data_IF_863609001674
#
_entry.id   IF_863609001674
#
_cell.length_a   1.000
_cell.length_b   1.000
_cell.length_c   1.000
_cell.angle_alpha   90.00
_cell.angle_beta   90.00
_cell.angle_gamma   90.00
#
_symmetry.space_group_name_H-M   'P 1'
#
loop_
_entity.id
_entity.type
_entity.pdbx_description
1 polymer ?
#
# COMPACT_ATOMS: atom_id res chain seq x y z
N UNK A 1 23.85 20.86 -45.01
CA UNK A 1 23.11 20.08 -44.56
C UNK A 1 24.09 19.19 -44.18
N UNK A 2 23.81 18.68 -42.22
CA UNK A 2 24.60 18.31 -40.92
C UNK A 2 24.76 16.48 -41.65
N UNK A 3 26.28 16.17 -41.84
CA UNK A 3 26.40 14.75 -42.32
C UNK A 3 25.54 13.87 -41.18
N UNK A 4 24.10 13.21 -41.40
CA UNK A 4 24.13 12.22 -40.13
C UNK A 4 25.21 11.32 -40.39
N UNK A 5 25.11 10.92 -39.01
CA UNK A 5 26.26 9.75 -38.47
C UNK A 5 26.04 8.82 -38.70
N UNK A 6 26.65 8.24 -40.11
CA UNK A 6 26.87 7.36 -40.81
C UNK A 6 26.85 5.93 -39.20
N UNK A 7 25.91 5.38 -39.55
CA UNK A 7 25.46 4.13 -38.41
C UNK A 7 27.10 3.18 -38.59
N UNK A 8 27.32 2.60 -37.74
CA UNK A 8 28.62 1.95 -37.74
C UNK A 8 28.03 0.16 -38.43
N UNK A 9 26.36 0.14 -38.25
CA UNK A 9 26.40 -0.80 -38.90
C UNK A 9 25.67 -0.69 -39.77
N UNK A 10 25.48 -1.86 -41.01
CA UNK A 10 23.96 -1.93 -41.93
C UNK A 10 22.98 -2.57 -41.70
N UNK A 11 22.13 -1.95 -42.38
CA UNK A 11 20.76 -1.89 -42.11
C UNK A 11 20.23 -3.46 -42.38
N UNK A 12 20.92 -4.60 -42.65
CA UNK A 12 20.52 -5.54 -43.25
C UNK A 12 21.29 -6.53 -41.36
N UNK A 13 22.30 -5.89 -41.34
CA UNK A 13 22.66 -6.35 -39.46
C UNK A 13 21.68 -6.57 -38.34
N UNK A 14 21.43 -4.92 -38.48
CA UNK A 14 20.01 -4.05 -38.05
C UNK A 14 18.48 -5.26 -37.86
N UNK A 15 18.51 -5.63 -39.36
CA UNK A 15 17.16 -6.40 -39.31
C UNK A 15 17.38 -7.96 -38.89
N UNK A 16 18.42 -8.33 -38.90
CA UNK A 16 18.74 -9.60 -38.09
C UNK A 16 19.42 -9.55 -36.63
N UNK A 17 19.29 -8.57 -36.39
CA UNK A 17 19.41 -8.26 -34.66
C UNK A 17 18.26 -8.50 -34.78
N UNK A 18 17.30 -7.37 -34.81
CA UNK A 18 15.66 -7.78 -34.76
C UNK A 18 15.29 -8.96 -34.55
N UNK A 19 15.14 -9.53 -35.93
CA UNK A 19 14.65 -11.14 -36.04
C UNK A 19 15.32 -12.07 -34.74
N UNK A 20 16.66 -11.80 -34.47
CA UNK A 20 16.84 -12.98 -32.96
C UNK A 20 16.60 -12.49 -31.94
N UNK A 21 16.21 -11.13 -31.78
CA UNK A 21 15.14 -10.34 -30.42
C UNK A 21 13.74 -11.03 -30.72
N UNK A 22 13.04 -10.71 -31.86
CA UNK A 22 11.65 -11.42 -31.62
C UNK A 22 11.57 -13.15 -31.14
N UNK A 23 12.51 -14.03 -32.08
CA UNK A 23 12.50 -15.01 -31.68
C UNK A 23 13.10 -15.17 -30.08
N UNK A 24 14.28 -15.37 -29.73
CA UNK A 24 14.24 -14.97 -28.38
C UNK A 24 13.39 -14.57 -27.41
N UNK A 25 12.68 -13.41 -27.50
CA UNK A 25 11.71 -13.26 -26.66
C UNK A 25 10.43 -14.09 -26.90
N UNK A 26 9.95 -14.48 -28.26
CA UNK A 26 9.12 -15.39 -28.40
C UNK A 26 9.46 -17.39 -27.60
N UNK A 27 10.92 -17.61 -27.24
CA UNK A 27 11.25 -18.39 -26.85
C UNK A 27 11.30 -18.08 -25.02
N UNK A 28 11.28 -17.04 -24.94
CA UNK A 28 11.41 -16.54 -23.32
C UNK A 28 10.03 -16.81 -23.16
N UNK A 29 8.51 -16.03 -23.85
CA UNK A 29 7.08 -16.62 -23.58
C UNK A 29 6.91 -17.83 -23.28
N UNK A 30 7.82 -19.35 -23.78
CA UNK A 30 6.97 -20.19 -23.71
C UNK A 30 7.67 -20.44 -22.59
N UNK A 31 8.98 -19.77 -21.69
CA UNK A 31 9.19 -20.29 -20.63
C UNK A 31 8.18 -19.98 -19.18
N UNK A 32 7.33 -19.28 -19.23
CA UNK A 32 6.60 -18.50 -18.79
C UNK A 32 5.71 -19.51 -17.79
N UNK A 33 6.42 -19.35 -16.33
CA UNK A 33 5.80 -20.45 -15.25
C UNK A 33 5.30 -19.92 -14.00
N UNK A 34 3.93 -19.78 -13.62
CA UNK A 34 3.31 -19.34 -12.03
C UNK A 34 4.09 -19.81 -11.41
N UNK A 35 4.80 -19.37 -10.16
CA UNK A 35 5.50 -19.98 -9.10
C UNK A 35 4.63 -18.60 -8.00
N UNK A 36 5.22 -19.64 -6.55
CA UNK A 36 4.96 -18.74 -5.33
C UNK A 36 5.99 -17.48 -5.75
N UNK A 37 5.20 -16.34 -4.64
CA UNK A 37 6.45 -15.20 -4.24
C UNK A 37 7.58 -15.75 -3.61
N UNK A 38 8.82 -15.20 -3.68
CA UNK A 38 10.18 -15.80 -3.04
C UNK A 38 9.21 -14.94 -1.18
N UNK A 39 8.69 -14.35 -1.01
CA UNK A 39 7.66 -14.28 0.38
C UNK A 39 6.86 -14.54 0.46
N UNK A 40 5.98 -15.77 0.09
CA UNK A 40 4.87 -16.50 0.07
C UNK A 40 4.72 -17.36 1.87
N UNK A 41 5.72 -17.68 2.18
CA UNK A 41 5.60 -17.90 3.70
C UNK A 41 5.30 -17.03 4.45
N UNK A 42 6.07 -15.44 4.43
CA UNK A 42 5.80 -14.36 5.27
C UNK A 42 4.07 -13.87 4.87
N UNK A 43 3.61 -14.11 3.92
CA UNK A 43 2.35 -13.29 3.03
C UNK A 43 1.18 -14.30 3.77
N UNK A 44 1.51 -15.91 3.90
CA UNK A 44 0.46 -16.63 4.73
C UNK A 44 0.46 -15.96 5.98
N UNK A 45 1.80 -16.10 6.89
CA UNK A 45 1.54 -15.72 8.67
C UNK A 45 1.64 -14.67 8.31
N UNK A 46 1.13 -13.54 7.60
CA UNK A 46 0.67 -11.96 7.56
C UNK A 46 -0.98 -12.06 7.82
N UNK A 47 -1.56 -12.94 6.39
CA UNK A 47 -2.77 -13.38 6.67
C UNK A 47 -3.07 -14.01 7.92
N UNK A 48 -3.00 -15.00 8.31
CA UNK A 48 -3.20 -15.79 9.67
C UNK A 48 -3.04 -14.76 10.69
N UNK A 49 -2.45 -13.91 10.78
CA UNK A 49 -2.33 -13.14 11.72
C UNK A 49 -3.45 -12.06 11.90
N UNK A 50 -3.66 -11.73 10.38
CA UNK A 50 -4.99 -10.66 10.11
C UNK A 50 -6.00 -11.27 10.66
N UNK A 51 -6.35 -12.73 10.16
CA UNK A 51 -7.99 -13.38 10.47
C UNK A 51 -8.04 -13.55 11.82
N UNK A 52 -6.51 -14.15 12.98
CA UNK A 52 -6.86 -14.36 14.38
C UNK A 52 -6.84 -12.56 14.99
N UNK A 53 -6.51 -11.68 14.07
CA UNK A 53 -6.92 -10.51 15.08
C UNK A 53 -8.78 -10.44 14.73
N UNK A 54 -9.13 -10.36 13.60
CA UNK A 54 -10.37 -10.49 13.75
C UNK A 54 -11.13 -11.70 14.50
N UNK A 55 -10.90 -12.48 14.56
CA UNK A 55 -11.20 -13.45 15.43
C UNK A 55 -11.70 -12.97 16.58
N UNK A 56 -10.35 -12.20 17.21
CA UNK A 56 -10.24 -11.61 18.90
C UNK A 56 -10.95 -10.13 18.70
N UNK A 57 -11.19 -9.91 17.85
CA UNK A 57 -12.35 -8.40 17.80
C UNK A 57 -13.46 -8.89 17.58
N UNK A 58 -14.14 -9.66 16.53
CA UNK A 58 -15.32 -10.61 17.03
C UNK A 58 -15.86 -10.93 18.46
N UNK A 59 -14.95 -11.69 18.89
CA UNK A 59 -15.00 -12.23 20.27
C UNK A 59 -15.40 -10.85 21.46
N UNK A 60 -14.34 -9.95 21.38
CA UNK A 60 -14.44 -8.58 21.93
C UNK A 60 -15.43 -8.05 22.33
N UNK A 61 -16.32 -7.82 20.76
CA UNK A 61 -17.37 -7.02 20.27
C UNK A 61 -18.75 -7.47 20.95
N UNK A 62 -18.36 -9.13 21.05
CA UNK A 62 -19.73 -9.60 21.24
C UNK A 62 -19.63 -10.05 23.05
N UNK A 63 -18.55 -9.99 23.54
CA UNK A 63 -18.65 -9.82 25.18
C UNK A 63 -18.67 -8.01 25.65
N UNK A 64 -18.93 -7.04 24.84
CA UNK A 64 -19.17 -5.81 24.94
C UNK A 64 -20.81 -5.85 24.57
N UNK A 65 -21.58 -6.74 24.25
CA UNK A 65 -23.01 -7.08 23.81
C UNK A 65 -23.20 -6.46 22.64
N UNK A 66 -22.20 -5.93 21.55
CA UNK A 66 -22.34 -5.25 20.65
C UNK A 66 -23.16 -6.06 19.74
N UNK A 67 -24.20 -6.28 19.35
CA UNK A 67 -24.69 -7.09 18.31
C UNK A 67 -23.73 -7.57 17.15
N UNK A 68 -23.90 -8.72 15.73
CA UNK A 68 -23.07 -8.62 15.00
C UNK A 68 -24.45 -8.14 13.89
N UNK A 69 -24.43 -7.17 12.52
CA UNK A 69 -25.59 -7.44 12.38
C UNK A 69 -25.02 -8.50 10.54
N UNK A 70 -25.69 -9.58 10.35
CA UNK A 70 -25.27 -10.35 9.32
C UNK A 70 -25.62 -9.78 7.91
N UNK A 71 -26.73 -8.78 7.53
CA UNK A 71 -26.64 -7.98 6.78
C UNK A 71 -25.59 -6.82 6.16
N UNK A 72 -25.20 -6.60 7.33
CA UNK A 72 -23.52 -5.93 7.11
C UNK A 72 -22.73 -6.20 6.98
N UNK A 73 -22.25 -7.28 8.01
CA UNK A 73 -20.96 -8.54 7.91
C UNK A 73 -21.76 -9.67 7.98
N UNK A 74 -21.90 -10.20 6.86
CA UNK A 74 -22.17 -12.06 6.32
C UNK A 74 -20.79 -12.84 6.52
N UNK A 75 -19.51 -12.04 6.66
CA UNK A 75 -18.47 -12.97 7.03
C UNK A 75 -18.48 -12.64 8.50
N UNK A 76 -19.39 -12.19 9.37
CA UNK A 76 -19.05 -12.10 10.98
C UNK A 76 -17.73 -11.80 11.27
N UNK A 77 -16.91 -11.18 10.37
CA UNK A 77 -15.81 -10.66 10.81
C UNK A 77 -15.98 -9.90 12.08
N UNK A 78 -16.69 -9.01 12.90
CA UNK A 78 -17.05 -8.43 13.75
C UNK A 78 -16.49 -6.71 13.72
N UNK A 79 -15.43 -6.99 12.46
CA UNK A 79 -15.06 -5.37 12.29
C UNK A 79 -15.77 -4.30 11.52
N UNK A 80 -17.20 -4.65 10.61
CA UNK A 80 -17.85 -3.82 10.09
C UNK A 80 -18.75 -2.99 11.27
N UNK A 81 -18.35 -2.02 11.46
CA UNK A 81 -19.59 -0.34 11.89
C UNK A 81 -21.24 -0.41 11.11
N UNK A 82 -21.76 0.28 11.42
CA UNK A 82 -22.75 0.81 11.54
C UNK A 82 -23.25 1.87 10.22
N UNK A 83 -24.27 2.19 9.49
CA UNK A 83 -24.17 3.41 8.43
C UNK A 83 -24.34 4.44 9.38
N UNK A 84 -25.03 4.94 10.18
CA UNK A 84 -24.71 6.10 11.15
C UNK A 84 -24.56 6.03 12.09
N UNK A 85 -23.79 7.31 13.11
CA UNK A 85 -23.30 6.89 14.23
C UNK A 85 -22.91 8.36 14.64
N UNK A 86 -22.73 8.50 15.73
CA UNK A 86 -21.89 9.57 16.01
C UNK A 86 -20.26 10.32 15.58
N UNK A 87 -20.07 8.82 15.06
CA UNK A 87 -18.53 9.01 14.51
C UNK A 87 -18.66 9.22 13.21
N UNK A 88 -19.83 8.90 12.50
CA UNK A 88 -19.93 8.53 11.02
C UNK A 88 -19.94 10.11 10.06
N UNK A 89 -18.60 10.33 10.00
CA UNK A 89 -18.21 11.47 8.72
C UNK A 89 -18.48 11.62 7.71
N UNK A 90 -18.59 10.71 7.12
CA UNK A 90 -18.66 11.21 5.47
C UNK A 90 -19.29 9.29 5.30
N UNK A 91 -20.05 9.58 3.82
CA UNK A 91 -20.50 8.13 2.82
C UNK A 91 -19.47 7.30 3.43
N UNK A 92 -19.71 5.79 2.93
CA UNK A 92 -19.15 4.46 3.01
C UNK A 92 -19.58 3.78 1.69
N UNK A 93 -18.62 3.06 1.40
CA UNK A 93 -19.14 1.94 0.37
C UNK A 93 -19.10 0.49 1.40
N UNK A 94 -20.30 -0.16 1.31
CA UNK A 94 -20.32 -1.50 2.14
C UNK A 94 -19.43 -2.33 1.35
N UNK A 95 -19.49 -2.62 0.32
CA UNK A 95 -18.61 -3.54 -0.79
C UNK A 95 -17.21 -3.16 -0.41
N UNK A 96 -16.70 -2.08 -0.26
CA UNK A 96 -15.16 -1.83 -0.17
C UNK A 96 -14.73 -2.35 1.15
N UNK A 97 -15.85 -1.76 2.55
CA UNK A 97 -15.46 -1.91 3.50
C UNK A 97 -15.25 -3.93 3.56
N UNK A 98 -15.82 -4.24 3.22
CA UNK A 98 -15.86 -5.96 3.27
C UNK A 98 -15.23 -6.56 2.29
N UNK A 99 -14.99 -6.04 1.12
CA UNK A 99 -13.45 -6.34 0.33
C UNK A 99 -12.35 -6.18 1.59
N UNK A 100 -12.20 -5.21 2.37
CA UNK A 100 -11.02 -5.55 3.08
C UNK A 100 -10.76 -6.71 3.73
N UNK A 101 -11.89 -6.70 4.14
CA UNK A 101 -11.30 -7.67 5.77
C UNK A 101 -10.72 -8.72 5.22
N UNK A 102 -10.72 -8.95 3.86
CA UNK A 102 -9.84 -10.60 3.66
C UNK A 102 -8.78 -10.41 3.57
N UNK A 103 -8.01 -11.74 4.56
CA UNK A 103 -6.82 -11.93 5.23
C UNK A 103 -5.71 -11.73 4.35
N UNK A 104 -6.21 -11.37 2.71
CA UNK A 104 -4.96 -11.82 1.54
C UNK A 104 -4.58 -9.78 1.55
N UNK A 105 -5.16 -8.92 2.27
CA UNK A 105 -4.29 -7.57 2.54
C UNK A 105 -3.54 -7.25 3.09
N UNK A 106 -3.70 -8.36 3.56
CA UNK A 106 -2.04 -8.33 4.94
C UNK A 106 -0.86 -8.82 3.83
N UNK A 107 -1.22 -10.37 2.82
CA UNK A 107 0.01 -10.70 2.31
C UNK A 107 -0.09 -9.66 0.91
N UNK A 108 -0.85 -8.80 0.65
CA UNK A 108 -0.68 -7.40 -0.28
C UNK A 108 0.13 -6.67 0.30
N UNK A 109 0.26 -6.22 1.73
CA UNK A 109 1.11 -5.58 2.46
C UNK A 109 2.62 -5.96 2.17
N UNK A 110 2.75 -7.11 2.90
CA UNK A 110 3.96 -7.82 2.51
C UNK A 110 4.45 -7.84 1.51
N UNK A 111 3.91 -8.13 0.29
CA UNK A 111 4.47 -7.76 -1.12
C UNK A 111 4.88 -6.42 -1.58
N UNK A 112 4.36 -5.31 -0.93
CA UNK A 112 4.91 -4.09 -0.98
C UNK A 112 5.87 -3.67 -0.24
N UNK A 113 6.01 -4.11 1.32
CA UNK A 113 6.95 -4.24 2.06
C UNK A 113 8.25 -4.93 1.45
N UNK A 114 8.21 -6.01 0.87
CA UNK A 114 9.45 -6.62 0.02
C UNK A 114 9.71 -6.04 -1.01
N UNK A 115 8.71 -5.04 -2.08
CA UNK A 115 9.33 -4.33 -2.89
C UNK A 115 10.09 -3.37 -3.31
N UNK A 116 9.88 -2.56 -1.70
CA UNK A 116 10.91 -1.39 -1.43
C UNK A 116 11.78 -2.33 -0.66
N UNK A 117 12.09 -3.33 -0.77
CA UNK A 117 13.21 -3.82 0.13
C UNK A 117 13.10 -3.81 1.89
N UNK A 118 12.30 -3.25 2.57
CA UNK A 118 11.92 -3.15 4.10
C UNK A 118 12.97 -4.35 4.75
N UNK A 119 13.71 -4.11 5.66
CA UNK A 119 14.36 -4.78 6.88
C UNK A 119 13.18 -5.33 7.96
N UNK A 120 13.74 -6.04 9.12
CA UNK A 120 13.93 -6.23 10.21
C UNK A 120 14.25 -5.08 10.63
N UNK A 121 13.60 -4.40 11.42
CA UNK A 121 13.77 -3.02 12.45
C UNK A 121 13.61 -1.75 11.27
N UNK A 122 13.27 -1.87 10.35
CA UNK A 122 12.96 -0.47 9.57
C UNK A 122 11.99 0.18 10.04
N UNK A 123 11.68 1.79 10.40
CA UNK A 123 11.00 2.28 11.00
C UNK A 123 9.76 2.53 9.50
N UNK A 124 8.69 2.69 9.99
CA UNK A 124 7.28 3.30 8.99
C UNK A 124 6.60 4.20 9.37
N UNK A 125 5.99 4.95 9.06
CA UNK A 125 4.97 6.11 9.32
C UNK A 125 3.87 5.36 8.70
N UNK A 126 2.75 5.31 9.77
CA UNK A 126 1.06 4.89 9.12
C UNK A 126 0.53 6.16 10.01
N UNK A 127 0.10 6.66 8.62
CA UNK A 127 -1.36 7.49 9.03
C UNK A 127 -2.80 6.55 8.72
N UNK A 128 -3.90 6.71 9.72
CA UNK A 128 -5.01 5.98 9.27
C UNK A 128 -6.33 6.04 10.21
N UNK A 129 -7.42 6.45 9.24
CA UNK A 129 -8.63 6.70 9.30
C UNK A 129 -9.42 5.19 10.10
N UNK A 130 -10.32 5.67 10.90
CA UNK A 130 -11.10 4.70 11.68
C UNK A 130 -11.99 4.17 10.32
N UNK A 131 -11.96 4.64 9.08
CA UNK A 131 -13.20 4.13 7.64
C UNK A 131 -12.42 3.04 7.53
N UNK A 132 -11.84 2.46 7.50
CA UNK A 132 -10.95 0.91 7.02
C UNK A 132 -9.99 -0.04 8.36
N UNK A 133 -10.51 -0.45 9.37
CA UNK A 133 -10.24 -0.65 10.30
C UNK A 133 -9.33 -2.02 9.69
N UNK A 134 -10.01 -2.95 9.24
CA UNK A 134 -9.46 -4.15 8.66
C UNK A 134 -7.92 -3.52 7.73
N UNK A 135 -8.41 -2.93 7.22
CA UNK A 135 -6.66 -2.28 6.80
C UNK A 135 -5.17 -1.95 8.00
N UNK A 136 -6.14 -1.67 8.57
CA UNK A 136 -4.79 -1.06 9.73
C UNK A 136 -4.88 -2.79 10.34
N UNK A 137 -5.42 -3.23 10.43
CA UNK A 137 -5.13 -4.54 10.93
C UNK A 137 -4.13 -5.29 10.03
N UNK A 138 -4.22 -5.24 8.76
CA UNK A 138 -3.77 -5.78 7.66
C UNK A 138 -2.01 -5.31 7.31
N UNK A 139 -1.98 -3.87 7.25
CA UNK A 139 -0.88 -3.45 7.72
C UNK A 139 0.03 -3.58 8.97
N UNK A 140 -0.46 -3.81 10.21
CA UNK A 140 -0.14 -3.29 11.78
C UNK A 140 0.37 -5.56 11.69
N UNK A 141 -0.35 -6.23 10.58
CA UNK A 141 -0.06 -7.78 10.90
C UNK A 141 1.45 -7.61 9.72
N UNK A 142 1.54 -7.41 8.54
CA UNK A 142 2.19 -7.33 7.79
C UNK A 142 3.35 -6.86 8.23
N UNK A 143 3.43 -6.01 9.40
CA UNK A 143 4.55 -5.02 9.70
C UNK A 143 5.27 -5.84 10.89
N UNK A 144 4.30 -7.03 11.75
CA UNK A 144 4.69 -7.59 12.60
C UNK A 144 5.26 -9.07 11.90
N UNK A 145 4.79 -9.35 11.05
CA UNK A 145 5.90 -10.44 10.75
C UNK A 145 6.81 -10.49 9.77
N UNK A 146 7.35 -8.96 9.29
CA UNK A 146 8.25 -8.52 9.14
C UNK A 146 9.07 -8.34 10.18
N UNK A 147 9.28 -7.87 11.13
CA UNK A 147 9.36 -7.39 12.25
C UNK A 147 9.86 -5.58 11.94
N UNK A 148 8.83 -5.16 11.12
CA UNK A 148 9.12 -3.90 11.03
C UNK A 148 8.84 -3.04 12.37
N UNK A 149 8.92 -1.46 12.70
CA UNK A 149 8.41 -0.61 14.02
C UNK A 149 7.42 0.06 12.98
N UNK A 150 6.38 0.13 13.56
CA UNK A 150 5.02 0.81 13.04
C UNK A 150 5.03 2.13 14.16
N UNK A 151 5.27 3.23 13.44
CA UNK A 151 4.78 4.53 13.91
C UNK A 151 3.54 4.64 13.56
N UNK A 152 2.52 4.75 14.12
CA UNK A 152 0.67 4.80 13.96
C UNK A 152 0.26 5.71 14.67
N UNK A 153 -0.39 6.54 14.00
CA UNK A 153 -1.22 7.88 14.34
C UNK A 153 -2.61 7.29 13.68
N UNK A 154 -4.03 7.60 14.90
CA UNK A 154 -5.40 7.23 14.46
C UNK A 154 -5.80 8.36 14.65
N UNK A 155 -7.25 7.99 13.36
CA UNK A 155 -8.10 9.71 13.48
C UNK A 155 -9.38 8.96 13.60
N UNK A 156 -10.18 9.42 15.10
CA UNK A 156 -11.37 8.58 15.10
C UNK A 156 -12.53 8.56 14.31
N UNK A 157 -13.01 10.01 13.82
CA UNK A 157 -13.80 10.09 12.67
C UNK A 157 -14.03 8.76 11.82
N UNK A 158 -14.66 8.15 11.65
CA UNK A 158 -14.64 6.97 10.63
C UNK A 158 -15.82 7.23 9.44
N UNK A 159 -15.70 7.36 8.20
CA UNK A 159 -17.35 6.91 7.08
C UNK A 159 -17.85 5.76 7.91
N UNK A 160 -18.75 5.77 6.80
CA UNK A 160 -19.91 4.88 7.00
C UNK A 160 -19.06 3.32 7.26
N UNK A 161 -20.05 2.23 7.74
CA UNK A 161 -19.47 1.46 8.02
C UNK A 161 -17.87 1.02 8.48
N UNK A 162 -17.30 1.77 8.65
CA UNK A 162 -15.92 1.84 9.34
C UNK A 162 -15.53 1.68 10.88
N UNK A 163 -14.78 1.98 12.00
CA UNK A 163 -14.20 1.73 12.75
C UNK A 163 -15.77 2.93 14.03
N UNK A 164 -16.85 3.11 13.57
CA UNK A 164 -17.72 4.04 14.17
C UNK A 164 -18.93 3.57 14.81
N UNK A 165 -18.35 2.96 15.83
CA UNK A 165 -19.51 2.27 17.02
C UNK A 165 -18.22 2.94 18.24
N UNK A 166 -19.12 3.96 18.83
CA UNK A 166 -18.31 5.06 19.69
C UNK A 166 -17.96 4.00 21.20
N UNK A 167 -18.37 2.98 21.61
CA UNK A 167 -18.19 2.15 22.15
C UNK A 167 -16.82 1.02 21.98
N UNK A 168 -16.89 0.92 20.24
CA UNK A 168 -16.13 0.30 19.93
C UNK A 168 -15.33 0.66 19.05
N UNK A 169 -14.74 1.33 18.99
CA UNK A 169 -13.85 2.07 18.15
C UNK A 169 -12.15 0.94 17.33
N UNK A 170 -11.32 1.64 16.32
CA UNK A 170 -9.93 0.69 16.86
C UNK A 170 -9.43 1.10 17.75
N UNK A 171 -9.39 1.70 18.68
CA UNK A 171 -8.84 2.10 20.08
C UNK A 171 -9.18 1.03 21.12
N UNK A 172 -10.11 0.39 20.88
CA UNK A 172 -10.41 -0.27 21.88
C UNK A 172 -10.17 -1.73 21.56
N UNK A 173 -10.17 -2.10 19.85
CA UNK A 173 -9.84 -3.08 18.77
C UNK A 173 -8.39 -3.20 19.31
N UNK A 174 -7.34 -1.73 19.01
CA UNK A 174 -6.38 -2.05 19.20
C UNK A 174 -5.65 -2.76 21.04
N UNK A 175 -6.55 -2.49 21.77
CA UNK A 175 -6.01 -2.20 23.50
C UNK A 175 -6.38 -4.33 23.55
N UNK A 176 -7.61 -4.57 23.01
CA UNK A 176 -7.95 -5.91 22.93
C UNK A 176 -6.73 -7.34 22.37
N UNK A 177 -6.32 -6.48 21.23
CA UNK A 177 -5.37 -7.11 20.52
C UNK A 177 -3.75 -7.16 20.78
N UNK A 178 -3.75 -6.03 22.29
CA UNK A 178 -2.62 -5.73 22.81
C UNK A 178 -2.72 -7.10 23.76
N UNK A 179 -3.57 -6.76 25.05
CA UNK A 179 -3.93 -7.72 26.37
C UNK A 179 -4.15 -8.75 25.78
N UNK A 180 -4.31 -9.73 24.90
CA UNK A 180 -3.91 -11.13 24.01
C UNK A 180 -2.75 -11.32 23.84
N UNK A 181 -1.88 -9.91 23.62
CA UNK A 181 -0.46 -10.36 23.10
C UNK A 181 -0.63 -10.46 21.25
N UNK A 182 -1.71 -10.36 20.66
CA UNK A 182 -1.64 -10.88 19.09
C UNK A 182 -1.11 -9.48 18.48
N UNK A 183 -1.36 -8.38 19.10
CA UNK A 183 -0.63 -7.06 17.75
C UNK A 183 -0.01 -6.06 19.31
N UNK A 184 1.21 -6.09 19.71
CA UNK A 184 1.76 -5.35 20.63
C UNK A 184 1.98 -4.04 20.01
N UNK A 185 1.12 -2.98 19.78
CA UNK A 185 1.79 -1.72 19.14
C UNK A 185 0.41 -0.72 19.85
N UNK A 186 0.92 0.17 20.15
CA UNK A 186 0.65 1.14 20.57
C UNK A 186 0.15 2.54 19.66
N UNK A 187 -0.64 3.54 19.91
CA UNK A 187 -1.02 4.94 19.49
C UNK A 187 0.57 5.73 19.64
N UNK A 188 0.80 6.58 18.40
CA UNK A 188 1.67 7.30 18.90
C UNK A 188 1.13 8.70 18.79
N UNK A 189 -0.03 8.71 18.23
CA UNK A 189 -1.24 9.73 18.19
C UNK A 189 -2.55 9.68 17.84
N UNK A 190 -3.35 10.70 18.01
CA UNK A 190 -4.74 10.31 17.99
C UNK A 190 -4.95 11.97 17.29
N UNK A 191 -6.24 11.60 16.62
CA UNK A 191 -7.16 12.88 16.34
C UNK A 191 -8.56 12.51 16.05
N UNK A 192 -9.29 13.67 15.99
CA UNK A 192 -10.88 14.15 15.82
C UNK A 192 -11.50 13.55 14.52
N UNK A 193 -10.34 13.48 13.48
CA UNK A 193 -10.85 12.90 11.99
C UNK A 193 -11.79 13.44 11.75
N UNK A 194 -12.60 13.18 10.57
CA UNK A 194 -13.63 14.02 9.88
C UNK A 194 -13.19 15.24 9.01
N UNK A 195 -14.41 16.01 8.78
CA UNK A 195 -13.67 17.40 7.90
C UNK A 195 -12.66 17.87 8.54
N UNK A 196 -11.89 17.66 7.98
CA UNK A 196 -10.34 18.85 8.20
C UNK A 196 -9.48 18.50 9.38
N UNK A 197 -9.64 17.07 10.01
CA UNK A 197 -9.43 16.44 11.28
C UNK A 197 -10.20 16.93 12.25
N UNK A 198 -10.65 18.07 12.30
CA UNK A 198 -11.88 18.46 13.50
C UNK A 198 -13.32 18.15 13.69
N UNK A 199 -13.64 16.83 13.05
CA UNK A 199 -15.32 16.81 12.97
C UNK A 199 -15.99 17.53 13.10
N UNK A 200 -15.80 18.16 11.91
CA UNK A 200 -17.37 19.71 11.84
C UNK A 200 -18.03 18.95 10.72
N UNK A 201 -19.23 19.51 11.43
CA UNK A 201 -20.13 19.03 10.16
C UNK A 201 -21.06 18.14 10.38
N UNK A 202 -20.32 17.51 11.50
CA UNK A 202 -21.28 15.86 12.45
C UNK A 202 -22.58 15.69 11.76
N UNK A 203 -23.29 14.52 11.48
CA UNK A 203 -24.92 14.65 11.87
C UNK A 203 -25.66 14.85 12.87
N UNK A 204 -24.55 14.61 14.20
CA UNK A 204 -25.10 14.51 15.39
C UNK A 204 -24.28 15.48 16.34
N UNK A 205 -25.17 16.23 17.17
CA UNK A 205 -24.72 17.20 18.02
C UNK A 205 -23.75 17.14 19.11
N UNK A 206 -23.47 15.49 19.74
CA UNK A 206 -22.93 15.42 20.41
C UNK A 206 -21.38 15.00 20.25
N UNK A 207 -21.32 14.65 18.54
CA UNK A 207 -19.95 14.10 17.94
C UNK A 207 -18.93 14.18 18.47
N UNK A 208 -18.63 15.44 18.40
CA UNK A 208 -17.03 15.94 18.77
C UNK A 208 -16.77 16.06 20.16
N UNK A 209 -17.75 15.72 21.09
CA UNK A 209 -17.52 15.53 22.43
C UNK A 209 -17.31 13.93 22.65
N UNK A 210 -17.99 13.37 22.29
CA UNK A 210 -17.50 12.10 21.97
C UNK A 210 -16.47 11.52 21.81
N UNK A 211 -16.14 11.46 19.95
CA UNK A 211 -14.31 11.49 19.50
C UNK A 211 -13.45 12.45 20.64
N UNK A 212 -13.84 13.40 21.52
CA UNK A 212 -12.59 13.84 22.33
C UNK A 212 -12.28 12.83 23.94
N UNK A 213 -13.74 12.24 23.72
CA UNK A 213 -14.10 11.30 25.18
C UNK A 213 -12.70 9.76 25.02
N UNK A 214 -13.09 9.54 23.49
CA UNK A 214 -12.34 8.78 22.90
C UNK A 214 -10.66 8.73 22.82
N UNK A 215 -10.13 9.94 22.70
CA UNK A 215 -9.36 10.47 22.36
C UNK A 215 -8.61 10.25 24.04
N UNK A 216 -9.21 10.57 24.47
CA UNK A 216 -9.05 10.66 26.31
C UNK A 216 -8.63 9.57 26.54
N UNK A 217 -9.61 8.62 26.56
CA UNK A 217 -9.21 7.12 27.00
C UNK A 217 -8.32 6.31 26.62
N UNK A 218 -7.59 6.98 25.10
CA UNK A 218 -7.02 6.33 24.61
C UNK A 218 -5.33 6.27 25.04
N UNK A 219 -5.41 7.20 26.27
CA UNK A 219 -3.67 7.58 26.57
C UNK A 219 -2.83 8.03 25.65
N UNK A 220 -3.50 8.17 24.19
CA UNK A 220 -2.24 8.46 23.32
C UNK A 220 -2.20 10.44 23.42
N UNK A 221 -0.84 10.76 22.24
CA UNK A 221 -0.85 12.12 22.45
C UNK A 221 -1.85 12.64 21.42
N UNK A 222 -2.76 13.32 21.94
CA UNK A 222 -3.90 14.11 21.37
C UNK A 222 -3.55 15.16 20.03
N UNK A 223 -3.66 14.95 19.16
CA UNK A 223 -3.34 16.04 18.01
C UNK A 223 -4.43 17.02 17.87
N UNK A 224 -4.28 18.22 18.91
CA UNK A 224 -5.12 19.41 18.39
C UNK A 224 -4.52 20.78 18.01
N UNK A 225 -4.94 20.98 16.86
CA UNK A 225 -4.65 22.42 16.36
C UNK A 225 -5.51 22.28 15.37
N UNK A 226 -5.84 23.52 15.05
CA UNK A 226 -6.92 24.44 13.97
C UNK A 226 -6.46 24.60 12.33
N UNK A 227 -5.52 24.17 12.27
CA UNK A 227 -5.21 24.52 11.01
C UNK A 227 -4.68 23.25 10.06
N UNK A 228 -4.98 22.67 8.83
CA UNK A 228 -4.28 21.57 8.56
C UNK A 228 -3.39 21.80 8.15
N UNK A 229 -2.71 22.97 7.75
CA UNK A 229 -0.97 22.85 7.27
C UNK A 229 -0.47 22.62 8.31
N UNK A 230 -0.34 22.80 9.87
CA UNK A 230 0.30 22.90 10.89
C UNK A 230 -0.35 21.49 11.82
N UNK A 231 -1.06 20.46 11.54
CA UNK A 231 -1.93 19.59 11.28
C UNK A 231 -0.75 18.59 10.62
N UNK A 232 -0.42 18.86 9.29
CA UNK A 232 0.42 17.89 8.83
C UNK A 232 1.81 18.26 9.05
N UNK A 233 2.54 19.40 9.65
CA UNK A 233 3.50 19.04 10.05
C UNK A 233 3.52 18.58 11.31
N UNK A 234 2.73 18.67 12.37
CA UNK A 234 2.78 18.44 13.61
C UNK A 234 2.90 16.65 13.72
N UNK A 235 2.31 16.36 13.21
CA UNK A 235 2.33 14.95 12.38
C UNK A 235 3.75 14.39 11.71
N UNK A 236 4.49 15.12 11.07
CA UNK A 236 5.27 15.06 10.62
C UNK A 236 6.71 15.11 11.52
N UNK A 237 6.70 16.02 12.51
CA UNK A 237 7.14 16.02 13.74
C UNK A 237 6.91 15.09 14.05
N UNK A 238 5.70 14.84 15.21
CA UNK A 238 5.55 13.36 15.78
C UNK A 238 6.18 11.76 15.15
N UNK A 239 5.77 12.03 13.90
CA UNK A 239 6.50 10.38 13.55
C UNK A 239 8.21 11.16 13.58
N UNK A 240 8.88 12.38 13.37
CA UNK A 240 10.42 11.87 13.19
C UNK A 240 10.82 12.27 14.97
N UNK A 241 10.09 13.12 15.69
CA UNK A 241 10.51 12.56 17.15
C UNK A 241 10.39 11.21 17.49
N UNK A 242 9.29 10.25 17.43
CA UNK A 242 9.27 8.59 17.80
C UNK A 242 10.45 8.10 17.25
N UNK A 243 10.46 8.57 15.70
CA UNK A 243 12.03 7.31 14.84
C UNK A 243 13.41 7.92 15.33
N UNK A 244 13.57 8.87 16.10
CA UNK A 244 15.00 9.77 16.48
C UNK A 244 16.02 9.54 15.53
N UNK A 245 16.97 9.10 15.49
CA UNK A 245 18.06 9.15 14.74
C UNK A 245 17.44 8.19 13.11
N UNK A 246 16.75 7.34 13.71
CA UNK A 246 16.11 5.82 12.48
C UNK A 246 15.51 6.36 11.25
N UNK A 247 16.27 6.33 10.01
CA UNK A 247 15.05 6.78 8.97
C UNK A 247 13.31 6.54 8.89
N UNK A 248 12.38 7.10 8.82
CA UNK A 248 11.34 6.33 7.98
C UNK A 248 11.68 5.97 7.01
N UNK A 249 11.47 4.99 6.47
CA UNK A 249 11.10 3.68 4.99
C UNK A 249 10.42 3.78 4.41
N UNK A 250 9.17 4.19 4.67
CA UNK A 250 8.12 3.87 3.82
C UNK A 250 6.69 5.13 5.04
N UNK A 251 6.00 5.54 3.99
CA UNK A 251 4.69 6.18 4.46
C UNK A 251 3.65 5.19 4.08
N UNK A 252 2.54 4.60 5.20
CA UNK A 252 1.04 4.15 4.75
C UNK A 252 0.39 4.81 4.79
N UNK A 253 -0.19 5.24 4.42
CA UNK A 253 -1.87 5.96 4.12
C UNK A 253 -3.00 5.47 3.94
N UNK A 254 -3.87 4.99 5.04
CA UNK A 254 -4.51 4.41 5.08
C UNK A 254 -6.45 4.87 5.37
N UNK A 255 -6.90 5.02 4.12
CA UNK A 255 -8.58 5.93 3.83
C UNK A 255 -8.30 7.37 3.34
N UNK A 256 -8.67 8.17 3.63
CA UNK A 256 -9.35 9.29 3.22
C UNK A 256 -9.08 10.72 4.31
N UNK A 257 -8.63 10.15 4.95
CA UNK A 257 -8.02 11.24 6.39
C UNK A 257 -7.37 12.58 5.54
N UNK A 258 -8.12 13.46 5.79
CA UNK A 258 -7.53 15.25 4.90
C UNK A 258 -6.02 15.61 5.25
N UNK A 259 -5.34 15.28 6.50
CA UNK A 259 -4.54 15.68 6.94
C UNK A 259 -3.09 14.42 5.83
N UNK A 260 -3.28 13.22 5.63
CA UNK A 260 -3.01 12.11 5.04
C UNK A 260 -2.97 12.35 3.61
N UNK A 261 -4.05 12.32 3.23
CA UNK A 261 -4.62 12.53 1.80
C UNK A 261 -4.44 14.06 0.96
N UNK A 262 -4.56 14.89 1.76
CA UNK A 262 -4.38 16.71 1.59
C UNK A 262 -6.12 17.00 0.86
N UNK A 263 -5.80 18.21 1.18
CA UNK A 263 -7.01 19.03 0.47
C UNK A 263 -6.87 19.96 -0.62
N UNK A 264 -6.41 19.09 -1.97
CA UNK A 264 -5.67 19.42 -2.74
C UNK A 264 -6.25 18.67 -4.01
N UNK A 265 -6.69 19.35 -5.65
CA UNK A 265 -6.95 18.53 -6.55
C UNK A 265 -6.11 17.70 -7.03
N UNK A 266 -4.84 17.74 -6.59
CA UNK A 266 -3.87 16.78 -7.10
C UNK A 266 -3.94 15.36 -6.04
N UNK A 267 -4.83 15.37 -4.95
CA UNK A 267 -4.92 14.39 -4.26
C UNK A 267 -5.86 13.49 -4.72
N UNK A 268 -6.74 14.04 -5.22
CA UNK A 268 -7.79 13.36 -5.85
C UNK A 268 -7.26 12.50 -6.87
N UNK A 269 -5.87 12.28 -7.76
CA UNK A 269 -5.73 11.67 -8.84
C UNK A 269 -4.42 10.85 -8.30
N UNK A 270 -4.22 11.33 -7.08
CA UNK A 270 -3.45 10.39 -6.10
C UNK A 270 -3.15 8.47 -6.44
N UNK A 271 -1.87 7.97 -6.97
CA UNK A 271 -2.13 6.68 -7.46
C UNK A 271 -2.46 6.47 -6.07
N UNK A 272 -2.97 4.53 -6.31
CA UNK A 272 -3.64 4.13 -5.38
C UNK A 272 -2.80 2.62 -5.40
N UNK A 273 -2.23 1.99 -4.14
CA UNK A 273 -1.06 0.85 -3.60
C UNK A 273 0.60 1.34 -3.21
N UNK A 274 1.01 0.66 -3.88
CA UNK A 274 2.54 1.44 -3.81
C UNK A 274 2.96 2.22 -4.52
N UNK A 275 3.44 3.30 -4.16
CA UNK A 275 3.62 4.30 -5.00
C UNK A 275 5.60 4.92 -4.57
N UNK A 276 6.69 4.37 -5.68
CA UNK A 276 7.39 5.06 -5.73
C UNK A 276 8.20 6.35 -6.38
N UNK A 277 7.37 6.66 -7.33
CA UNK A 277 7.34 7.37 -8.27
C UNK A 277 6.04 7.99 -8.57
N UNK A 278 5.33 8.42 -7.53
CA UNK A 278 4.06 9.65 -7.34
C UNK A 278 4.07 10.64 -8.71
N UNK A 279 2.67 11.44 -8.79
CA UNK A 279 2.33 12.95 -9.60
C UNK A 279 3.32 13.48 -8.72
N UNK A 280 3.96 14.92 -9.41
CA UNK A 280 4.40 16.55 -9.36
C UNK A 280 3.85 16.47 -7.83
N UNK A 281 4.19 16.85 -6.62
CA UNK A 281 3.59 17.31 -5.70
C UNK A 281 3.15 18.66 -5.71
N UNK A 282 2.24 19.00 -5.48
CA UNK A 282 1.37 20.76 -5.34
C UNK A 282 2.24 21.42 -4.55
N UNK A 283 2.22 22.85 -5.11
CA UNK A 283 2.56 23.49 -4.01
C UNK A 283 2.20 24.57 -3.29
N UNK A 284 1.27 23.59 -2.83
CA UNK A 284 0.15 23.51 -1.42
C UNK A 284 0.77 23.72 0.47
N UNK A 285 0.58 23.62 0.88
CA UNK A 285 0.71 23.61 2.79
C UNK A 285 -0.19 22.69 3.04
N UNK A 286 -1.68 22.62 2.81
CA UNK A 286 -2.32 21.49 2.74
C UNK A 286 -2.15 20.40 1.63
N UNK A 287 -0.69 19.93 1.02
CA UNK A 287 -0.83 18.75 -0.15
C UNK A 287 -0.97 17.53 1.31
N UNK A 288 -0.56 17.18 2.55
CA UNK A 288 -1.13 16.35 2.87
C UNK A 288 -0.30 15.36 2.81
N UNK A 289 0.34 14.06 4.18
CA UNK A 289 1.27 13.31 4.14
C UNK A 289 1.99 12.63 2.72
N UNK A 290 1.26 12.23 2.38
CA UNK A 290 1.32 11.40 0.97
C UNK A 290 2.38 12.09 0.21
N UNK A 291 2.28 13.74 -0.08
CA UNK A 291 3.05 14.40 -0.94
C UNK A 291 4.00 15.03 0.15
N UNK A 292 3.61 15.16 1.47
CA UNK A 292 4.70 15.58 2.20
C UNK A 292 6.70 14.40 1.96
N UNK A 293 6.11 13.06 2.54
CA UNK A 293 6.81 12.03 2.01
C UNK A 293 7.44 11.67 0.84
N UNK A 294 6.39 11.68 -0.11
CA UNK A 294 7.40 11.79 -1.46
C UNK A 294 8.13 12.65 -1.89
N UNK A 295 8.05 13.79 -1.54
CA UNK A 295 9.11 15.03 -1.31
C UNK A 295 10.47 14.60 -1.24
N UNK A 296 10.33 14.26 0.23
CA UNK A 296 11.97 13.45 0.67
C UNK A 296 12.52 12.24 0.13
N UNK A 297 11.18 12.00 -1.08
CA UNK A 297 12.21 10.62 -1.10
C UNK A 297 11.56 9.03 -0.64
N UNK A 298 10.14 9.21 0.26
CA UNK A 298 9.81 8.46 1.22
C UNK A 298 9.27 7.32 0.22
N UNK A 299 8.62 6.02 0.02
CA UNK A 299 7.84 5.38 -0.69
C UNK A 299 6.59 5.73 -0.40
N UNK A 300 5.55 5.68 -0.68
CA UNK A 300 4.09 6.31 0.02
C UNK A 300 3.82 4.33 -0.35
N UNK A 301 2.64 3.97 0.56
CA UNK A 301 1.41 3.05 0.03
C UNK A 301 -0.17 3.44 0.94
N UNK A 302 -0.80 4.23 -0.31
CA UNK A 302 -2.01 4.49 -0.06
C UNK A 302 -2.80 3.54 -0.55
N UNK A 303 -3.89 3.47 0.73
CA UNK A 303 -4.78 2.24 0.60
C UNK A 303 -6.36 2.81 0.90
N UNK A 304 -6.91 3.31 -0.15
CA UNK A 304 -8.28 4.28 -0.62
C UNK A 304 -9.06 3.32 -1.19
N UNK A 305 -8.59 3.21 -2.41
CA UNK A 305 -9.49 2.83 -3.59
C UNK A 305 -9.44 1.07 -3.15
N UNK A 306 -10.19 0.41 -2.11
CA UNK A 306 -10.19 -0.90 -2.26
C UNK A 306 -10.92 -1.77 -3.61
N UNK A 307 -11.41 -1.36 -3.79
CA UNK A 307 -12.01 -2.41 -5.34
C UNK A 307 -11.01 -2.65 -6.21
N UNK A 308 -10.21 -1.06 -6.62
CA UNK A 308 -9.02 -0.83 -7.16
C UNK A 308 -7.80 -1.71 -6.80
N UNK A 309 -7.48 -1.91 -6.00
CA UNK A 309 -6.80 -2.49 -4.91
C UNK A 309 -6.63 -3.85 -5.22
N UNK A 310 -7.96 -4.60 -5.28
CA UNK A 310 -8.40 -5.99 -5.29
C UNK A 310 -7.98 -6.24 -6.50
N UNK A 311 -8.82 -5.31 -7.35
CA UNK A 311 -8.83 -5.82 -8.74
C UNK A 311 -7.40 -6.10 -9.35
N UNK A 312 -6.56 -4.85 -8.81
CA UNK A 312 -4.94 -4.80 -9.57
C UNK A 312 -4.32 -5.76 -8.84
N UNK A 313 -4.64 -6.44 -7.65
CA UNK A 313 -3.68 -7.68 -6.91
C UNK A 313 -4.39 -8.89 -7.02
N UNK A 314 -5.44 -9.28 -7.81
CA UNK A 314 -6.43 -9.78 -7.75
C UNK A 314 -6.63 -10.32 -6.85
N UNK A 315 -7.30 -9.87 -6.09
CA UNK A 315 -8.07 -10.70 -5.20
C UNK A 315 -9.77 -10.12 -5.08
N UNK A 316 -10.85 -10.97 -4.83
CA UNK A 316 -11.66 -10.95 -5.41
C UNK A 316 -12.57 -9.19 -4.37
N UNK A 317 -13.46 -8.66 -4.97
CA UNK A 317 -14.28 -8.08 -4.58
C UNK A 317 -15.77 -8.77 -3.62
N UNK A 318 -15.97 -8.29 -2.29
CA UNK A 318 -16.89 -8.44 -1.14
C UNK A 318 -17.08 -9.98 -1.64
N UNK A 319 -16.16 -10.66 -1.19
CA UNK A 319 -16.21 -12.17 -1.27
C UNK A 319 -16.83 -12.91 0.38
N UNK A 320 -17.96 -13.64 -0.29
CA UNK A 320 -19.63 -14.28 0.81
C UNK A 320 -19.03 -15.96 0.44
N UNK A 321 -18.22 -16.56 0.99
CA UNK A 321 -17.46 -16.66 1.91
C UNK A 321 -16.26 -15.67 1.71
N UNK A 322 -15.42 -15.74 3.05
CA UNK A 322 -14.03 -14.93 2.52
C UNK A 322 -12.83 -15.76 1.88
N UNK A 323 -12.42 -15.97 1.36
CA UNK A 323 -11.33 -17.16 0.44
C UNK A 323 -10.47 -17.25 1.52
N UNK A 324 -9.93 -18.77 1.35
CA UNK A 324 -8.70 -19.48 1.75
C UNK A 324 -7.29 -18.72 1.71
N UNK A 325 -6.82 -18.83 3.04
CA UNK A 325 -5.21 -18.19 3.03
C UNK A 325 -4.49 -18.77 1.77
N UNK A 326 -3.97 -18.22 1.07
CA UNK A 326 -3.06 -18.52 0.19
C UNK A 326 -3.66 -18.83 -1.07
N UNK A 327 -4.65 -18.47 -0.98
CA UNK A 327 -5.43 -18.33 -2.93
C UNK A 327 -5.40 -16.94 -3.45
N UNK A 328 -5.23 -16.96 -4.33
CA UNK A 328 -5.50 -15.85 -4.99
C UNK A 328 -4.25 -15.16 -5.81
N UNK A 329 -4.12 -14.46 -6.73
CA UNK A 329 -2.68 -13.83 -7.46
C UNK A 329 -1.83 -13.34 -6.58
N UNK A 330 -2.25 -12.39 -5.37
CA UNK A 330 -1.29 -11.50 -4.86
C UNK A 330 -0.40 -12.70 -4.08
N UNK A 331 -0.54 -14.07 -3.91
CA UNK A 331 0.83 -15.13 -3.68
C UNK A 331 1.60 -15.63 -4.84
N UNK A 332 1.31 -15.01 -5.53
CA UNK A 332 1.95 -15.95 -7.03
C UNK A 332 2.92 -14.71 -7.98
N UNK A 333 3.48 -15.25 -8.58
CA UNK A 333 4.07 -14.26 -9.79
C UNK A 333 4.66 -14.93 -10.78
N UNK A 334 4.70 -14.49 -12.05
CA UNK A 334 5.44 -15.08 -13.28
C UNK A 334 6.42 -14.43 -13.33
N UNK A 335 7.39 -16.08 -13.76
CA UNK A 335 8.88 -16.03 -13.63
C UNK A 335 8.86 -16.51 -15.14
N UNK A 336 10.33 -15.80 -15.63
CA UNK A 336 10.44 -16.82 -16.73
C UNK A 336 11.91 -17.28 -16.26
N UNK A 337 12.55 -18.46 -17.68
CA UNK A 337 13.72 -18.80 -17.52
C UNK A 337 14.98 -18.04 -17.24
N UNK A 338 15.47 -17.78 -16.48
CA UNK A 338 16.76 -16.44 -16.51
C UNK A 338 18.01 -17.24 -17.42
N UNK A 339 18.08 -18.98 -17.33
CA UNK A 339 19.57 -19.27 -18.83
C UNK A 339 18.78 -19.10 -19.94
N UNK A 340 17.37 -18.84 -20.40
CA UNK A 340 17.05 -17.91 -21.46
C UNK A 340 16.99 -17.32 -21.94
N UNK A 341 16.63 -16.08 -20.72
CA UNK A 341 17.44 -14.53 -21.26
C UNK A 341 18.03 -14.66 -21.30
N UNK A 342 19.84 -14.50 -20.35
CA UNK A 342 20.85 -14.84 -20.73
C UNK A 342 21.54 -15.23 -22.07
N UNK A 343 20.91 -16.48 -22.57
CA UNK A 343 21.42 -17.03 -23.85
C UNK A 343 21.24 -16.45 -24.70
N UNK A 344 19.68 -15.54 -25.12
CA UNK A 344 18.65 -14.51 -25.90
C UNK A 344 20.09 -13.74 -25.94
N UNK A 345 20.34 -12.91 -24.61
CA UNK A 345 21.02 -11.61 -24.76
C UNK A 345 22.57 -11.52 -25.22
N UNK A 346 23.11 -12.90 -24.79
CA UNK A 346 24.61 -13.62 -25.24
C UNK A 346 24.52 -13.88 -26.72
N UNK A 347 23.43 -14.16 -27.09
CA UNK A 347 23.35 -14.64 -28.81
C UNK A 347 23.25 -12.92 -29.38
N UNK A 348 22.87 -12.20 -28.94
CA UNK A 348 22.31 -10.94 -29.41
C UNK A 348 23.56 -10.05 -29.17
N UNK A 349 24.54 -10.33 -28.20
CA UNK A 349 25.91 -9.15 -27.90
C UNK A 349 26.52 -9.48 -29.14
N UNK A 350 26.97 -11.05 -28.83
CA UNK A 350 27.98 -11.78 -29.68
C UNK A 350 27.58 -11.44 -31.22
N UNK A 351 26.54 -11.17 -31.82
CA UNK A 351 25.89 -11.00 -33.21
C UNK A 351 26.38 -9.78 -33.40
N UNK A 352 26.08 -8.82 -32.70
CA UNK A 352 25.94 -7.44 -32.89
C UNK A 352 27.56 -7.25 -32.77
N UNK A 353 28.59 -7.84 -32.03
CA UNK A 353 29.81 -7.80 -31.87
C UNK A 353 30.57 -8.28 -32.66
N UNK A 354 30.07 -9.37 -33.33
CA UNK A 354 30.69 -9.61 -34.62
C UNK A 354 30.33 -8.94 -36.11
N UNK A 355 29.29 -8.59 -36.07
CA UNK A 355 28.68 -7.34 -37.48
C UNK A 355 29.21 -6.32 -37.08
N UNK A 356 29.99 -5.67 -35.85
CA UNK A 356 30.76 -4.59 -36.20
C UNK A 356 31.88 -4.69 -36.23
N UNK A 357 32.49 -5.64 -35.85
CA UNK A 357 33.88 -6.19 -36.43
C UNK A 357 34.04 -6.08 -37.71
N UNK A 358 33.46 -7.15 -38.59
CA UNK A 358 33.33 -7.27 -39.69
C UNK A 358 32.51 -6.19 -40.80
N UNK A 359 32.13 -4.94 -39.88
CA UNK A 359 31.46 -4.27 -40.73
C UNK A 359 32.54 -2.70 -40.54
N UNK A 360 33.44 -2.61 -39.83
CA UNK A 360 34.40 -2.06 -39.68
C UNK A 360 35.35 -2.48 -40.98
N UNK A 361 35.53 -3.93 -41.19
CA UNK A 361 36.76 -4.27 -42.25
C UNK A 361 35.99 -4.27 -43.66
N UNK A 362 34.80 -3.60 -43.44
CA UNK A 362 34.32 -3.47 -45.31
C UNK A 362 34.72 -2.32 -45.83
N UNK A 363 35.60 -1.37 -45.55
CA UNK A 363 36.20 -0.31 -45.90
C UNK A 363 37.38 -0.29 -46.94
N UNK A 364 38.19 -1.55 -46.38
CA UNK A 364 40.06 -1.24 -47.22
C UNK A 364 39.90 -2.60 -48.30
N UNK A 365 38.80 -3.18 -48.22
CA UNK A 365 38.70 -4.07 -49.76
C UNK A 365 38.36 -3.77 -50.84
N UNK A 366 37.00 -2.18 -50.46
CA UNK A 366 36.70 -1.46 -51.79
C UNK A 366 37.98 -0.80 -52.74
N UNK A 367 38.76 -0.39 -51.95
CA UNK A 367 39.86 0.67 -52.70
C UNK A 367 40.98 -0.33 -53.55
N UNK A 368 40.97 -1.46 -53.76
CA UNK A 368 41.97 -2.56 -54.15
C UNK A 368 40.73 -3.28 -55.81
N UNK A 369 39.73 -2.71 -56.00
CA UNK A 369 39.11 -2.98 -57.00
C UNK A 369 38.79 -1.71 -58.07
N UNK A 370 39.72 -0.99 -58.15
CA UNK A 370 39.91 0.06 -58.75
C UNK A 370 40.50 0.59 -59.10
N UNK A 371 42.24 -0.33 -59.08
CA UNK A 371 43.34 0.36 -59.79
C UNK A 371 43.36 -0.36 -60.58
#
# INVERSE_FOLDING_TARGET
MNSWIKGKLSSIHLFWAVIILVVGLLFIEQTKSIQPTPYYNEQIKAAQLMEKCLEVIKEERLKRDISLDLELDPNQTGIIGREYTQLTTTLGNLEAKRTSTNPAFAALLVKYFKKINLRKGDVIAIGASGSFPALILATLSAAKILELEPLFIYSIGSSEYGANIPEFTFVQMLEVLNKKNVLPYKLLAISMGGYLDQAQGMFYPDSQKIIHQIAQVSGATFIKVDNMAENIQQRMQLYREAAGERPIKAFVNIGGATANYGNTPASITYPNGLITNGPKAPDHSERGLIFEYQIIGIPVIHLLNIKDLAIKNGLPIDPIPLPEIGEGRVYLQIVYSRLIIILVIGIEFLYLFWALKNGLGYPFMKKLRQG
#
